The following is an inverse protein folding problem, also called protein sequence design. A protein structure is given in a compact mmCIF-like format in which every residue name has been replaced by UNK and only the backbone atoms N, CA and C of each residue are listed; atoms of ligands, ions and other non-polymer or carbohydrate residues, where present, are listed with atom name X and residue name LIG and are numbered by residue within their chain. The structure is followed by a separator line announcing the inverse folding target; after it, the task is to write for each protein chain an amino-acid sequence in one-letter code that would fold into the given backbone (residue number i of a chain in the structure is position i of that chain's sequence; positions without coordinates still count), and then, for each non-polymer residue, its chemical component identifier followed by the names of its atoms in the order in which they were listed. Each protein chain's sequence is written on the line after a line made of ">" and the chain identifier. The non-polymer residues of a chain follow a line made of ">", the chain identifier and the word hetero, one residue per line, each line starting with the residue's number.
data_IF_926125905954
#
_entry.id   IF_926125905954
#
_cell.length_a   1.000
_cell.length_b   1.000
_cell.length_c   1.000
_cell.angle_alpha   90.00
_cell.angle_beta   90.00
_cell.angle_gamma   90.00
#
_symmetry.space_group_name_H-M   'P 1'
#
loop_
_entity.id
_entity.type
_entity.pdbx_description
1 polymer ?
#
# COMPACT_ATOMS: atom_id res chain seq x y z
N UNK A 1 -23.32 8.98 26.21
CA UNK A 1 -23.40 9.70 25.25
C UNK A 1 -21.48 9.12 24.97
N UNK A 2 -21.38 8.88 23.21
CA UNK A 2 -19.87 8.86 23.54
C UNK A 2 -18.86 9.48 23.98
N UNK A 3 -18.05 8.48 24.00
CA UNK A 3 -16.98 9.05 24.20
C UNK A 3 -15.98 10.54 23.65
N UNK A 4 -15.49 10.84 24.40
CA UNK A 4 -14.39 12.17 23.72
C UNK A 4 -13.38 11.26 22.97
N UNK A 5 -12.97 10.03 23.57
CA UNK A 5 -12.12 8.82 22.21
C UNK A 5 -13.13 8.42 21.50
N UNK A 6 -13.76 8.23 21.54
CA UNK A 6 -14.75 8.14 19.78
C UNK A 6 -14.66 8.86 19.07
N UNK A 7 -15.34 10.07 19.83
CA UNK A 7 -15.48 11.35 18.97
C UNK A 7 -14.00 11.46 17.99
N UNK A 8 -13.00 11.46 18.95
CA UNK A 8 -11.43 11.76 18.21
C UNK A 8 -11.28 10.43 17.02
N UNK A 9 -11.54 9.29 17.10
CA UNK A 9 -11.80 7.99 16.11
C UNK A 9 -12.42 8.07 15.02
N UNK A 10 -14.12 8.94 15.50
CA UNK A 10 -14.65 9.09 14.49
C UNK A 10 -14.18 10.44 13.23
N UNK A 11 -13.73 11.20 14.29
CA UNK A 11 -13.27 12.17 13.37
C UNK A 11 -11.77 12.15 12.06
N UNK A 12 -11.09 10.95 12.62
CA UNK A 12 -10.35 10.61 12.25
C UNK A 12 -10.40 9.54 10.77
N UNK A 13 -11.51 8.69 11.35
CA UNK A 13 -12.23 7.97 9.87
C UNK A 13 -12.83 8.81 9.26
N UNK A 14 -13.44 9.79 9.35
CA UNK A 14 -14.09 11.02 8.49
C UNK A 14 -13.17 11.38 7.30
N UNK A 15 -12.11 12.03 7.92
CA UNK A 15 -10.96 11.91 7.31
C UNK A 15 -10.18 11.49 6.49
N UNK A 16 -9.95 10.21 7.30
CA UNK A 16 -9.34 9.58 6.24
C UNK A 16 -10.67 8.54 5.02
N UNK A 17 -11.67 8.38 5.23
CA UNK A 17 -12.65 8.21 4.34
C UNK A 17 -12.57 8.91 2.76
N UNK A 18 -12.83 10.39 3.47
CA UNK A 18 -12.49 11.90 2.05
C UNK A 18 -11.12 11.77 1.35
N UNK A 19 -10.19 11.55 2.77
CA UNK A 19 -8.53 11.20 1.63
C UNK A 19 -8.83 9.95 0.97
N UNK A 20 -9.19 8.72 1.61
CA UNK A 20 -8.90 7.75 0.30
C UNK A 20 -9.67 7.79 -0.89
N UNK A 21 -10.93 8.25 -0.44
CA UNK A 21 -11.74 8.43 -1.62
C UNK A 21 -11.76 9.52 -2.62
N UNK A 22 -10.89 10.51 -2.62
CA UNK A 22 -10.37 11.25 -3.22
C UNK A 22 -8.72 10.39 -4.28
N UNK A 23 -8.10 9.58 -3.27
CA UNK A 23 -6.71 9.19 -4.13
C UNK A 23 -7.33 7.98 -5.25
N UNK A 24 -9.02 7.25 -4.29
CA UNK A 24 -9.16 6.44 -6.10
C UNK A 24 -9.90 6.86 -6.63
N UNK A 25 -10.37 8.27 -6.86
CA UNK A 25 -10.58 9.02 -7.98
C UNK A 25 -9.56 9.06 -8.81
N UNK A 26 -8.44 9.93 -8.36
CA UNK A 26 -7.25 10.23 -9.24
C UNK A 26 -6.65 8.99 -9.86
N UNK A 27 -6.67 7.66 -9.07
CA UNK A 27 -5.88 6.68 -10.01
C UNK A 27 -6.72 6.61 -11.26
N UNK A 28 -8.57 6.30 -10.87
CA UNK A 28 -9.24 6.01 -12.08
C UNK A 28 -8.53 7.37 -12.94
N UNK A 29 -8.66 8.19 -13.18
CA UNK A 29 -8.44 8.99 -14.10
C UNK A 29 -7.36 8.84 -14.61
N UNK A 30 -6.05 8.69 -13.31
CA UNK A 30 -4.86 7.93 -14.08
C UNK A 30 -4.73 7.04 -15.22
N UNK A 31 -5.86 6.05 -14.82
CA UNK A 31 -6.05 4.39 -15.76
C UNK A 31 -6.37 4.76 -16.79
N UNK A 32 -7.38 5.33 -16.90
CA UNK A 32 -8.50 6.41 -18.10
C UNK A 32 -7.25 7.04 -18.98
N UNK A 33 -6.61 8.17 -18.25
CA UNK A 33 -5.39 8.85 -19.43
C UNK A 33 -4.50 7.50 -19.93
N UNK A 34 -3.81 6.31 -19.17
CA UNK A 34 -3.23 5.69 -19.49
C UNK A 34 -3.80 4.87 -20.82
N UNK A 35 -5.02 4.55 -20.76
CA UNK A 35 -5.42 3.73 -21.39
C UNK A 35 -6.21 4.64 -22.92
N UNK A 36 -5.73 5.99 -23.06
CA UNK A 36 -5.71 7.06 -24.24
C UNK A 36 -7.32 7.60 -24.38
N UNK A 37 -8.40 7.01 -22.75
CA UNK A 37 -9.41 7.58 -23.62
C UNK A 37 -10.10 8.72 -22.64
N UNK A 38 -10.92 9.46 -23.66
CA UNK A 38 -11.93 10.52 -23.02
C UNK A 38 -12.76 10.32 -21.39
N UNK A 39 -13.14 11.17 -21.28
CA UNK A 39 -14.54 10.87 -19.65
C UNK A 39 -15.27 10.42 -20.50
N UNK A 40 -15.70 10.83 -21.89
CA UNK A 40 -16.93 10.72 -22.38
C UNK A 40 -16.62 8.99 -22.66
N UNK A 41 -15.80 8.66 -23.75
CA UNK A 41 -15.45 7.69 -24.31
C UNK A 41 -15.30 6.41 -22.95
N UNK A 42 -14.32 6.91 -21.93
CA UNK A 42 -14.26 5.64 -21.21
C UNK A 42 -15.61 5.10 -20.35
N UNK A 43 -16.61 6.42 -20.11
CA UNK A 43 -17.93 6.11 -19.53
C UNK A 43 -18.96 5.60 -20.16
N UNK A 44 -18.62 5.57 -21.59
CA UNK A 44 -19.54 4.79 -22.63
C UNK A 44 -19.06 3.44 -22.80
N UNK A 45 -18.05 3.13 -22.44
CA UNK A 45 -17.24 1.53 -22.38
C UNK A 45 -17.90 0.74 -21.31
N UNK A 46 -17.31 1.79 -20.34
CA UNK A 46 -18.04 1.17 -18.63
C UNK A 46 -19.22 1.03 -18.54
N UNK A 47 -20.51 1.65 -19.10
CA UNK A 47 -22.19 1.61 -18.81
C UNK A 47 -22.37 2.87 -18.28
N UNK A 48 -21.62 3.59 -17.88
CA UNK A 48 -22.51 5.01 -16.77
C UNK A 48 -22.38 6.27 -17.80
N UNK A 49 -22.94 6.92 -17.38
CA UNK A 49 -22.45 8.53 -17.95
C UNK A 49 -21.83 8.94 -17.48
N UNK A 50 -21.39 10.31 -18.54
CA UNK A 50 -20.51 10.82 -18.22
C UNK A 50 -20.29 12.28 -16.78
N UNK A 51 -21.07 12.42 -16.49
CA UNK A 51 -21.01 12.93 -15.10
C UNK A 51 -20.94 11.77 -13.82
N UNK A 52 -21.00 10.38 -14.10
CA UNK A 52 -20.68 9.75 -13.10
C UNK A 52 -19.62 9.36 -13.26
N UNK A 53 -18.80 9.13 -14.27
CA UNK A 53 -17.48 9.39 -14.29
C UNK A 53 -16.48 10.39 -13.71
N UNK A 54 -16.93 11.70 -13.82
CA UNK A 54 -16.36 12.84 -13.30
C UNK A 54 -16.61 12.88 -11.85
N UNK A 55 -17.89 12.62 -11.27
CA UNK A 55 -18.10 12.42 -9.77
C UNK A 55 -16.96 11.31 -9.21
N UNK A 56 -17.20 10.07 -9.63
CA UNK A 56 -15.97 9.23 -9.37
C UNK A 56 -14.23 9.85 -9.41
N UNK A 57 -13.65 10.37 -10.20
CA UNK A 57 -12.75 10.58 -10.65
C UNK A 57 -12.39 11.95 -9.83
N UNK A 58 -13.47 12.78 -8.90
CA UNK A 58 -13.16 13.74 -8.27
C UNK A 58 -12.86 13.57 -6.70
N UNK A 59 -13.43 12.32 -6.77
CA UNK A 59 -13.94 11.74 -5.09
C UNK A 59 -15.24 12.23 -4.48
N UNK A 60 -16.03 12.52 -5.80
CA UNK A 60 -17.02 13.21 -4.47
C UNK A 60 -17.94 11.69 -4.37
N UNK A 61 -18.00 10.86 -4.94
CA UNK A 61 -18.61 9.58 -5.44
C UNK A 61 -18.03 8.34 -5.05
N UNK A 62 -18.10 6.86 -4.36
CA UNK A 62 -17.15 6.12 -4.73
C UNK A 62 -17.79 4.99 -5.82
N UNK A 63 -16.63 4.53 -6.82
CA UNK A 63 -17.05 3.44 -7.83
C UNK A 63 -17.41 2.20 -7.49
N UNK A 64 -18.88 1.44 -7.91
CA UNK A 64 -19.30 0.52 -7.03
C UNK A 64 -18.68 -0.53 -7.96
N UNK A 65 -19.19 -1.71 -7.51
CA UNK A 65 -18.88 -2.96 -7.80
C UNK A 65 -18.88 -3.33 -9.42
N UNK A 66 -19.65 -2.70 -9.69
CA UNK A 66 -19.78 -3.65 -10.95
C UNK A 66 -19.61 -2.23 -12.06
N UNK A 67 -18.93 -1.41 -11.67
CA UNK A 67 -18.37 -0.35 -12.51
C UNK A 67 -16.49 -0.63 -12.78
N UNK A 68 -16.44 -1.53 -11.20
CA UNK A 68 -15.24 -2.06 -11.34
C UNK A 68 -14.55 -2.82 -11.98
N UNK A 69 -15.75 -3.89 -11.96
CA UNK A 69 -15.53 -5.15 -12.94
C UNK A 69 -15.36 -4.70 -14.47
N UNK A 70 -16.42 -4.06 -14.52
CA UNK A 70 -16.56 -3.46 -16.57
C UNK A 70 -15.28 -2.41 -16.66
N UNK A 71 -14.87 -1.76 -15.78
CA UNK A 71 -13.60 -0.83 -16.24
C UNK A 71 -12.21 -2.41 -16.01
N UNK A 72 -11.83 -3.21 -15.45
CA UNK A 72 -11.02 -3.90 -15.60
C UNK A 72 -10.78 -4.84 -16.61
N UNK A 73 -12.16 -5.40 -17.51
CA UNK A 73 -12.46 -5.80 -18.30
C UNK A 73 -12.35 -4.81 -19.50
N UNK A 74 -11.90 -3.72 -19.46
CA UNK A 74 -11.11 -2.39 -19.92
C UNK A 74 -9.51 -2.21 -20.17
N UNK A 75 -8.98 -3.23 -19.11
CA UNK A 75 -7.90 -3.33 -19.18
C UNK A 75 -7.34 -2.11 -17.82
N UNK A 76 -8.51 -1.58 -16.82
CA UNK A 76 -8.17 -0.98 -15.99
C UNK A 76 -6.94 -2.35 -14.89
N UNK A 77 -5.82 -1.56 -14.34
CA UNK A 77 -5.38 -2.41 -13.06
C UNK A 77 -6.17 -2.02 -11.53
N UNK A 78 -7.10 -2.96 -11.18
CA UNK A 78 -8.21 -2.47 -10.00
C UNK A 78 -6.96 -2.62 -8.76
N UNK A 79 -5.70 -3.16 -8.79
CA UNK A 79 -4.96 -3.16 -7.60
C UNK A 79 -4.19 -1.81 -7.42
N UNK A 80 -4.25 -1.01 -8.81
CA UNK A 80 -4.21 0.46 -8.53
C UNK A 80 -5.07 1.12 -8.40
N UNK A 81 -6.02 1.10 -8.81
CA UNK A 81 -7.12 1.92 -8.59
C UNK A 81 -7.18 1.47 -6.87
N UNK A 82 -7.28 0.50 -6.17
CA UNK A 82 -7.45 0.33 -4.60
C UNK A 82 -6.63 0.58 -4.02
N UNK A 83 -5.31 0.29 -4.53
CA UNK A 83 -4.33 0.07 -3.85
C UNK A 83 -3.27 1.18 -3.99
N UNK A 84 -3.06 1.53 -5.68
CA UNK A 84 -2.03 2.39 -5.83
C UNK A 84 -0.81 1.67 -6.44
N UNK A 85 -0.83 0.20 -6.49
CA UNK A 85 0.19 -0.58 -7.07
C UNK A 85 -0.07 -0.59 -8.47
N UNK A 86 0.96 -0.32 -9.52
CA UNK A 86 1.08 -0.37 -10.72
C UNK A 86 2.13 -1.64 -10.52
N UNK A 87 1.86 -2.60 -11.27
CA UNK A 87 3.02 -3.69 -11.89
C UNK A 87 4.27 -3.24 -12.29
N UNK A 88 4.46 -2.03 -12.13
CA UNK A 88 5.80 -1.32 -12.78
C UNK A 88 7.31 -1.52 -12.04
N UNK A 89 8.47 -2.05 -12.70
CA UNK A 89 10.04 -1.75 -12.36
C UNK A 89 9.76 -3.60 -12.57
N UNK A 90 11.76 -3.36 -13.40
CA UNK A 90 11.90 -5.01 -12.94
C UNK A 90 11.85 -5.50 -11.35
N UNK A 91 12.25 -5.14 -10.18
CA UNK A 91 12.07 -5.98 -8.94
C UNK A 91 10.45 -6.49 -8.86
N UNK A 92 9.50 -5.35 -9.34
CA UNK A 92 8.22 -6.00 -9.23
C UNK A 92 7.57 -7.25 -10.03
N UNK A 93 8.15 -6.77 -11.58
CA UNK A 93 8.06 -8.27 -12.13
C UNK A 93 8.84 -9.62 -12.10
N UNK A 94 10.24 -9.58 -11.20
CA UNK A 94 11.00 -10.52 -10.89
C UNK A 94 10.17 -10.76 -9.53
N UNK A 95 9.46 -10.39 -8.51
CA UNK A 95 8.67 -10.76 -7.87
C UNK A 95 7.48 -11.98 -8.41
N UNK A 96 6.33 -11.35 -9.09
CA UNK A 96 5.64 -11.69 -9.76
C UNK A 96 6.29 -13.39 -10.11
N UNK A 97 7.43 -13.27 -11.01
CA UNK A 97 7.80 -14.70 -11.95
C UNK A 97 8.36 -15.21 -10.61
N UNK A 98 8.92 -14.73 -9.61
CA UNK A 98 9.15 -15.90 -8.90
C UNK A 98 8.50 -16.54 -7.83
N UNK A 99 7.51 -16.12 -7.65
CA UNK A 99 6.25 -16.10 -7.37
C UNK A 99 5.33 -17.28 -8.32
N UNK A 100 5.18 -17.03 -8.98
CA UNK A 100 4.87 -18.29 -10.51
C UNK A 100 5.52 -19.36 -10.58
N UNK A 101 7.08 -19.41 -10.42
CA UNK A 101 7.91 -20.66 -10.42
C UNK A 101 7.75 -20.87 -9.23
N UNK A 102 7.72 -20.36 -7.94
CA UNK A 102 7.61 -21.29 -6.49
C UNK A 102 6.28 -21.82 -6.61
N UNK A 103 5.60 -21.30 -6.56
CA UNK A 103 3.22 -22.13 -6.99
C UNK A 103 3.93 -23.11 -7.75
N UNK A 104 4.30 -23.05 -9.15
CA UNK A 104 4.71 -24.35 -9.86
C UNK A 104 5.42 -25.52 -9.36
N UNK A 105 6.31 -24.84 -8.50
CA UNK A 105 7.14 -25.67 -8.07
C UNK A 105 6.76 -26.53 -6.63
N UNK A 106 6.30 -26.33 -6.07
CA UNK A 106 5.84 -26.81 -4.75
C UNK A 106 4.73 -27.34 -4.38
N UNK A 107 4.22 -28.31 -3.86
CA UNK A 107 3.01 -28.54 -3.22
C UNK A 107 2.86 -27.94 -2.43
N UNK A 108 3.74 -26.90 -2.24
CA UNK A 108 3.44 -26.44 -0.44
C UNK A 108 2.32 -25.38 0.45
N UNK A 109 1.81 -25.39 1.21
CA UNK A 109 1.13 -24.82 2.03
C UNK A 109 0.38 -23.47 1.69
N UNK A 110 -0.03 -23.11 2.83
CA UNK A 110 -1.37 -21.94 2.92
C UNK A 110 -0.58 -20.69 2.80
N UNK A 111 0.52 -20.78 2.20
CA UNK A 111 1.12 -19.33 1.91
C UNK A 111 0.18 -18.37 1.08
N UNK A 112 0.84 -17.06 1.66
CA UNK A 112 -0.09 -15.77 1.10
C UNK A 112 0.60 -15.52 0.18
N UNK A 113 -0.23 -15.53 -1.14
CA UNK A 113 0.17 -14.89 -2.39
C UNK A 113 1.14 -13.40 -2.51
N UNK A 114 0.15 -12.98 -1.82
CA UNK A 114 0.61 -11.46 -1.73
C UNK A 114 1.84 -11.21 -0.72
N UNK A 115 1.81 -11.95 0.43
CA UNK A 115 2.87 -12.06 1.17
C UNK A 115 4.22 -12.21 0.41
N UNK A 116 4.02 -13.05 -0.35
CA UNK A 116 5.32 -13.71 -1.41
C UNK A 116 5.88 -12.44 -2.13
N UNK A 117 4.89 -11.92 -3.13
CA UNK A 117 4.95 -11.02 -4.03
C UNK A 117 5.46 -9.67 -3.07
N UNK A 118 5.10 -9.30 -2.13
CA UNK A 118 5.42 -8.22 -1.27
C UNK A 118 7.02 -8.30 -1.17
N UNK A 119 7.21 -9.51 -0.27
CA UNK A 119 8.60 -9.76 -0.06
C UNK A 119 9.49 -9.65 -1.25
N UNK A 120 8.92 -11.09 -1.82
CA UNK A 120 10.41 -10.58 -2.99
C UNK A 120 10.40 -9.31 -4.12
N UNK A 121 9.50 -8.68 -4.25
CA UNK A 121 9.75 -7.48 -4.26
C UNK A 121 10.68 -6.38 -3.71
N UNK A 122 10.85 -6.61 -2.31
CA UNK A 122 11.39 -5.77 -1.56
C UNK A 122 12.91 -6.60 -1.52
N UNK A 123 12.88 -8.05 -1.65
CA UNK A 123 14.19 -8.11 -1.55
C UNK A 123 14.84 -7.79 -3.22
N UNK A 124 14.40 -8.31 -4.09
CA UNK A 124 14.46 -7.50 -4.81
C UNK A 124 14.78 -6.03 -4.93
N UNK A 125 14.62 -5.20 -4.59
CA UNK A 125 14.67 -3.57 -4.46
C UNK A 125 16.21 -3.61 -3.80
N UNK A 126 15.95 -4.32 -2.55
CA UNK A 126 17.33 -4.38 -1.63
C UNK A 126 18.81 -4.76 -2.67
N UNK A 127 18.51 -5.74 -3.53
CA UNK A 127 19.69 -6.10 -4.12
C UNK A 127 20.21 -5.44 -5.15
N UNK A 128 19.16 -4.64 -6.23
CA UNK A 128 19.29 -3.83 -7.05
C UNK A 128 19.85 -2.68 -6.05
N UNK A 129 19.57 -2.15 -4.58
CA UNK A 129 20.33 -0.80 -4.18
C UNK A 129 22.30 -1.38 -3.27
N UNK A 130 21.81 -2.85 -3.23
CA UNK A 130 23.32 -3.39 -2.67
C UNK A 130 24.49 -3.40 -4.01
N UNK A 131 23.94 -3.48 -5.84
CA UNK A 131 24.35 -3.20 -6.88
C UNK A 131 24.75 -1.94 -7.33
N UNK A 132 23.52 -1.12 -6.45
CA UNK A 132 24.18 0.46 -7.07
C UNK A 132 25.07 1.08 -6.01
N UNK A 133 25.27 0.08 -4.82
CA UNK A 133 26.67 0.64 -4.28
C UNK A 133 25.96 1.80 -2.65
N UNK A 134 24.68 1.71 -2.92
CA UNK A 134 23.55 2.35 -1.78
C UNK A 134 24.09 1.35 -0.02
N UNK A 135 24.12 2.18 0.41
CA UNK A 135 24.43 1.66 2.50
C UNK A 135 23.14 1.75 2.83
N UNK A 136 21.97 1.82 2.13
CA UNK A 136 20.73 1.28 2.81
C UNK A 136 20.02 0.45 2.39
N UNK A 137 20.78 -0.92 2.97
CA UNK A 137 20.73 -2.24 2.41
C UNK A 137 20.33 -2.79 3.76
N UNK A 138 19.52 -4.16 3.39
CA UNK A 138 18.45 -4.95 4.54
C UNK A 138 19.97 -6.00 4.85
N UNK A 139 20.31 -5.68 6.27
CA UNK A 139 21.11 -6.52 7.19
C UNK A 139 20.67 -8.08 7.26
N UNK A 140 21.61 -9.25 7.91
CA UNK A 140 20.83 -10.20 8.11
C UNK A 140 19.82 -10.38 8.84
N UNK A 141 19.83 -9.29 9.90
CA UNK A 141 18.71 -9.64 11.19
C UNK A 141 17.07 -9.34 10.99
N UNK A 142 17.57 -8.45 9.72
CA UNK A 142 16.57 -7.84 9.51
C UNK A 142 15.99 -8.02 8.31
N UNK A 143 16.65 -9.07 7.47
CA UNK A 143 15.82 -10.05 6.20
C UNK A 143 15.20 -11.34 6.83
N UNK A 144 15.93 -11.61 7.89
CA UNK A 144 15.33 -13.17 8.44
C UNK A 144 14.19 -12.65 9.11
N UNK A 145 14.11 -11.83 9.92
CA UNK A 145 13.12 -11.29 10.16
C UNK A 145 11.84 -10.59 9.22
N UNK A 146 11.69 -10.50 8.65
CA UNK A 146 11.19 -10.45 7.22
C UNK A 146 10.46 -10.98 6.82
N UNK A 147 11.48 -11.92 6.31
CA UNK A 147 11.19 -13.62 5.91
C UNK A 147 10.40 -14.59 6.60
N UNK A 148 10.53 -14.65 7.78
CA UNK A 148 10.15 -15.06 8.61
C UNK A 148 8.77 -14.14 9.32
N UNK A 149 8.34 -13.61 8.56
CA UNK A 149 6.90 -12.55 9.49
C UNK A 149 5.92 -13.23 8.27
N UNK A 150 6.69 -12.69 6.79
CA UNK A 150 6.09 -13.10 5.49
C UNK A 150 5.35 -14.66 5.41
N UNK A 151 6.33 -15.93 5.87
CA UNK A 151 5.88 -17.25 5.86
C UNK A 151 5.04 -17.46 7.03
N UNK A 152 5.52 -16.89 8.69
CA UNK A 152 4.31 -17.28 9.68
C UNK A 152 3.00 -16.34 9.75
N UNK A 153 2.75 -15.24 8.73
CA UNK A 153 1.94 -14.77 9.45
C UNK A 153 1.06 -13.57 8.10
N UNK A 154 1.61 -14.29 6.64
CA UNK A 154 0.81 -14.00 5.46
C UNK A 154 0.61 -12.88 5.22
N UNK A 155 -1.02 -13.01 5.94
CA UNK A 155 -2.25 -12.27 6.11
C UNK A 155 -1.52 -10.62 6.49
N UNK A 156 -1.17 -10.67 7.95
CA UNK A 156 -1.02 -9.44 8.70
C UNK A 156 0.27 -8.70 7.65
N UNK A 157 1.29 -9.87 7.31
CA UNK A 157 2.26 -9.18 6.59
C UNK A 157 1.95 -8.41 5.36
N UNK A 158 1.73 -8.77 4.52
CA UNK A 158 0.73 -8.51 3.35
C UNK A 158 0.00 -7.29 3.05
N UNK A 159 -1.13 -7.46 4.47
CA UNK A 159 -1.75 -6.07 4.59
C UNK A 159 -0.63 -4.76 5.05
N UNK A 160 0.32 -5.21 6.16
CA UNK A 160 1.05 -3.96 6.49
C UNK A 160 1.86 -3.84 5.53
N UNK A 161 2.50 -4.66 4.25
CA UNK A 161 3.57 -3.78 3.42
C UNK A 161 2.62 -3.20 2.50
N UNK A 162 1.45 -3.47 1.98
CA UNK A 162 0.21 -2.49 1.22
C UNK A 162 0.23 -1.04 1.61
N UNK A 163 0.06 -1.21 3.47
CA UNK A 163 -0.56 -0.35 3.94
C UNK A 163 1.22 0.90 3.64
N UNK A 164 2.11 0.16 4.02
CA UNK A 164 3.39 1.07 4.33
C UNK A 164 3.93 1.54 2.61
N UNK A 165 3.48 0.86 1.54
CA UNK A 165 3.90 1.24 0.17
C UNK A 165 2.88 2.12 0.23
N UNK A 166 1.35 2.66 0.01
CA UNK A 166 0.52 3.27 -0.03
C UNK A 166 1.33 4.82 0.60
N UNK A 167 1.35 4.34 1.56
CA UNK A 167 2.16 5.75 2.73
C UNK A 167 3.36 6.34 2.44
N UNK A 168 4.11 5.56 1.58
CA UNK A 168 5.18 5.95 1.13
C UNK A 168 5.56 6.80 -0.11
N UNK A 169 4.44 6.50 -1.04
CA UNK A 169 4.14 7.33 -2.30
C UNK A 169 3.56 8.93 -1.46
N UNK A 170 3.12 8.75 -0.63
CA UNK A 170 2.24 10.22 -0.08
C UNK A 170 3.32 11.14 0.60
N UNK A 171 4.28 10.72 0.90
CA UNK A 171 5.45 11.59 1.50
C UNK A 171 6.46 11.52 0.24
N UNK A 172 6.23 11.83 -1.01
CA UNK A 172 7.23 11.95 -1.84
C UNK A 172 8.30 11.72 -2.32
N UNK A 173 8.55 10.53 -1.81
CA UNK A 173 10.24 9.60 -1.49
C UNK A 173 9.66 8.75 -1.52
N UNK A 174 10.27 7.69 -2.12
CA UNK A 174 10.28 6.16 -1.82
C UNK A 174 11.32 5.90 -1.18
N UNK A 175 10.76 5.13 0.07
CA UNK A 175 12.13 5.26 1.14
C UNK A 175 12.87 3.80 1.01
N UNK A 176 14.26 3.36 1.25
CA UNK A 176 14.90 2.58 0.94
C UNK A 176 14.55 1.29 1.17
N UNK A 177 15.09 0.01 0.75
CA UNK A 177 14.75 -1.17 1.39
C UNK A 177 14.53 -1.46 2.63
N UNK A 178 15.44 -0.89 3.76
CA UNK A 178 16.02 -1.10 4.86
C UNK A 178 15.05 -0.43 5.55
N UNK A 179 14.62 1.11 5.22
CA UNK A 179 13.66 1.41 5.58
C UNK A 179 12.28 1.17 5.85
N UNK A 180 12.08 0.79 4.35
CA UNK A 180 10.45 -0.06 4.14
C UNK A 180 10.03 -1.25 5.45
N UNK A 181 11.45 -2.06 5.05
CA UNK A 181 11.82 -3.43 5.84
C UNK A 181 11.01 -3.25 7.11
N UNK A 182 12.42 -2.36 8.11
CA UNK A 182 12.09 -1.64 9.46
C UNK A 182 10.55 -1.26 9.59
N UNK A 183 9.94 -0.37 8.78
CA UNK A 183 8.40 -0.20 8.84
C UNK A 183 7.29 -0.79 9.23
N UNK A 184 7.39 -2.14 7.87
CA UNK A 184 6.75 -3.12 8.32
C UNK A 184 6.79 -3.89 9.24
N UNK A 185 7.92 -4.37 9.63
CA UNK A 185 8.24 -4.72 11.09
C UNK A 185 7.80 -3.85 12.51
N UNK A 186 7.92 -2.68 12.37
CA UNK A 186 7.42 -1.56 13.50
C UNK A 186 5.88 -1.79 13.29
N UNK A 187 5.38 -1.62 12.64
CA UNK A 187 3.61 -1.62 12.38
C UNK A 187 3.26 -2.92 12.41
N UNK A 188 3.81 -4.10 12.27
CA UNK A 188 3.57 -5.61 12.62
C UNK A 188 3.19 -5.70 14.29
N UNK A 189 4.89 -5.45 14.79
CA UNK A 189 4.84 -5.19 16.30
C UNK A 189 3.93 -4.26 17.23
N UNK A 190 3.44 -3.22 16.47
CA UNK A 190 2.50 -2.09 17.41
C UNK A 190 1.13 -2.66 16.76
N UNK A 191 0.89 -3.16 15.67
CA UNK A 191 -0.48 -3.79 15.74
C UNK A 191 -0.57 -5.17 16.72
N UNK A 192 0.22 -6.08 17.01
CA UNK A 192 0.25 -7.03 17.87
C UNK A 192 0.02 -6.77 19.32
N UNK A 193 0.84 -5.55 20.03
CA UNK A 193 -0.01 -4.60 20.98
C UNK A 193 -1.36 -3.87 20.94
N UNK A 194 -1.53 -3.72 19.77
CA UNK A 194 -3.03 -2.77 19.56
C UNK A 194 -4.69 -3.61 19.00
N UNK A 195 -4.24 -5.04 18.65
CA UNK A 195 -5.51 -5.28 17.78
C UNK A 195 -6.52 -5.56 18.41
N UNK A 196 -6.33 -6.21 19.93
CA UNK A 196 -7.48 -6.50 20.35
C UNK A 196 -8.36 -5.28 21.23
N UNK A 197 -7.71 -3.86 21.00
CA UNK A 197 -7.81 -2.89 21.50
C UNK A 197 -8.73 -1.81 20.51
N UNK A 198 -8.59 -2.05 19.32
CA UNK A 198 -9.42 -1.46 18.50
C UNK A 198 -10.84 -2.06 17.56
N UNK A 199 -11.09 -3.08 18.14
CA UNK A 199 -12.31 -4.08 17.24
C UNK A 199 -12.21 -3.53 15.78
N UNK A 200 -11.44 -3.42 15.39
CA UNK A 200 -11.53 -2.83 13.66
C UNK A 200 -11.53 -3.84 13.33
N UNK A 201 -11.68 -4.41 11.60
CA UNK A 201 -11.01 -5.40 10.56
C UNK A 201 -9.49 -5.13 10.80
N UNK A 202 -8.77 -6.52 10.02
CA UNK A 202 -7.41 -6.25 10.33
C UNK A 202 -6.89 -5.15 9.21
N UNK A 203 -7.49 -5.10 7.87
CA UNK A 203 -7.08 -4.42 7.47
C UNK A 203 -6.99 -3.03 8.01
N UNK A 204 -8.34 -2.42 8.28
CA UNK A 204 -8.60 -0.64 8.86
C UNK A 204 -7.37 -0.74 10.16
N UNK A 205 -7.13 -1.70 11.10
CA UNK A 205 -6.55 -1.72 11.83
C UNK A 205 -4.94 -1.40 11.62
N UNK A 206 -4.51 -2.14 10.83
CA UNK A 206 -2.78 -2.03 9.80
C UNK A 206 -2.87 -0.90 9.48
N UNK A 207 -3.58 -0.55 8.37
CA UNK A 207 -3.70 0.97 8.14
C UNK A 207 -3.85 1.93 9.27
N UNK A 208 -4.24 1.51 10.43
CA UNK A 208 -4.04 2.83 11.44
C UNK A 208 -3.34 2.54 11.54
N UNK A 209 -2.90 1.70 12.23
CA UNK A 209 -1.22 1.72 12.95
C UNK A 209 -0.05 2.19 11.76
N UNK A 210 -0.40 1.63 10.55
CA UNK A 210 1.23 2.04 9.71
C UNK A 210 0.76 3.30 9.48
N UNK A 211 0.24 4.18 9.80
CA UNK A 211 -0.32 5.58 9.44
C UNK A 211 0.46 6.61 10.64
N UNK A 212 0.04 5.33 11.82
CA UNK A 212 1.10 6.12 13.44
C UNK A 212 2.35 5.92 13.25
N UNK A 213 2.50 4.59 12.85
CA UNK A 213 4.38 4.83 12.44
C UNK A 213 4.92 5.77 11.53
N UNK A 214 4.46 5.72 10.34
CA UNK A 214 4.88 6.68 9.44
C UNK A 214 5.24 7.93 9.58
N UNK A 215 4.06 8.22 10.59
CA UNK A 215 4.49 10.23 10.69
C UNK A 215 5.37 9.87 11.96
N UNK A 216 5.33 9.26 13.09
CA UNK A 216 6.29 9.18 14.16
C UNK A 216 7.86 9.05 13.01
N UNK A 217 7.96 8.39 12.37
CA UNK A 217 8.88 8.21 11.46
C UNK A 217 9.15 9.65 11.01
N UNK A 218 8.57 10.20 10.11
CA UNK A 218 8.50 11.51 9.96
C UNK A 218 9.10 12.72 10.93
N UNK A 219 8.31 12.87 11.58
CA UNK A 219 8.54 14.02 12.99
C UNK A 219 9.74 13.41 13.27
N UNK A 220 10.43 12.09 13.71
CA UNK A 220 11.47 11.83 14.36
C UNK A 220 12.59 12.45 13.12
N UNK A 221 12.26 12.22 11.84
CA UNK A 221 13.22 12.82 10.35
C UNK A 221 13.38 14.34 10.50
N UNK A 222 12.67 14.78 10.65
CA UNK A 222 12.34 16.40 11.20
C UNK A 222 13.07 17.13 11.58
N UNK A 223 13.13 16.39 12.99
CA UNK A 223 13.33 16.83 14.72
C UNK A 223 15.13 16.71 13.94
N UNK A 224 15.81 15.65 13.84
CA UNK A 224 17.01 15.33 13.32
C UNK A 224 17.69 16.86 12.18
N UNK A 225 16.75 16.95 11.51
CA UNK A 225 16.71 17.90 10.15
C UNK A 225 17.13 19.45 10.95
N UNK A 226 16.28 19.78 12.16
CA UNK A 226 16.28 20.72 12.32
C UNK A 226 17.32 21.10 13.73
N UNK A 227 17.53 19.90 14.30
CA UNK A 227 18.91 20.20 15.36
C UNK A 227 20.10 20.70 14.43
N UNK A 228 20.26 19.96 13.13
CA UNK A 228 21.12 20.00 12.30
C UNK A 228 21.43 21.75 11.91
N UNK A 229 20.51 22.17 12.04
CA UNK A 229 20.75 24.24 11.44
C UNK A 229 20.43 24.88 12.25
N UNK A 230 20.66 24.03 13.67
CA UNK A 230 20.78 25.19 15.05
C UNK A 230 21.90 25.27 15.93
N UNK A 231 23.49 24.10 15.15
CA UNK A 231 24.53 24.38 15.51
C UNK A 231 25.75 24.99 14.45
#
# INVERSE_FOLDING_TARGET
>A
MATERERRLANKLAEWRSRFQREVGERLKEERRRLGMSKVEFAKRVGVHRNTQTNYESGEREPDADYLEAAEKLGVSLSYILDGERVDGLPRFAAHLAYQIFLKSAPLCSIDAVAMEELFFLLGLDEANKLSGSNQVLDEELRDALIREAFQRGDVFSETAKAISNYALRICEEPSPRLRASLILQTIKYYDAARDKLHLSLRDNIRLVADDVVELERERKNEMRGHNHSG
#
